data_IF_644518435801
#
_entry.id   IF_644518435801
#
_cell.length_a   1.000
_cell.length_b   1.000
_cell.length_c   1.000
_cell.angle_alpha   90.00
_cell.angle_beta   90.00
_cell.angle_gamma   90.00
#
_symmetry.space_group_name_H-M   'P 1'
#
loop_
_entity.id
_entity.type
_entity.pdbx_description
1 polymer ?
#
# COMPACT_ATOMS: atom_id res chain seq x y z
N UNK A 1 1.61 12.90 38.60
CA UNK A 1 1.58 13.27 37.55
C UNK A 1 2.18 11.30 36.79
N UNK A 2 1.58 11.16 35.79
CA UNK A 2 1.66 9.54 34.58
C UNK A 2 2.46 10.32 33.84
N UNK A 3 3.47 9.01 33.56
CA UNK A 3 4.03 9.21 32.27
C UNK A 3 3.31 8.39 31.24
N UNK A 4 3.57 9.36 30.31
CA UNK A 4 3.21 9.53 28.50
C UNK A 4 3.92 8.31 28.03
N UNK A 5 4.48 9.30 27.34
CA UNK A 5 5.62 8.30 26.21
C UNK A 5 6.94 9.12 26.31
N UNK A 6 7.41 9.05 25.17
CA UNK A 6 9.42 9.42 25.22
C UNK A 6 9.35 9.73 24.34
N UNK A 7 9.45 11.07 23.34
CA UNK A 7 10.15 11.09 21.93
C UNK A 7 11.79 11.65 21.76
N UNK A 8 12.32 11.90 20.57
CA UNK A 8 13.91 11.75 20.72
C UNK A 8 14.38 13.80 20.23
N UNK A 9 13.08 14.32 20.09
CA UNK A 9 12.92 15.43 20.12
C UNK A 9 11.90 16.17 20.68
N UNK A 10 11.61 17.35 20.80
CA UNK A 10 10.76 18.32 21.65
C UNK A 10 9.64 18.81 20.10
N UNK A 11 10.07 18.90 18.81
CA UNK A 11 9.54 19.27 18.09
C UNK A 11 8.96 18.01 17.41
N UNK A 12 9.26 16.56 17.49
CA UNK A 12 7.96 15.72 17.80
C UNK A 12 6.64 15.92 18.51
N UNK A 13 6.67 15.99 19.59
CA UNK A 13 5.69 16.31 20.85
C UNK A 13 5.27 17.43 20.09
N UNK A 14 5.60 18.49 19.76
CA UNK A 14 5.14 19.95 19.14
C UNK A 14 3.65 19.53 18.92
N UNK A 15 2.77 19.16 18.22
CA UNK A 15 1.77 18.99 17.65
C UNK A 15 0.72 18.57 18.85
N UNK A 16 1.27 17.65 19.98
CA UNK A 16 0.35 16.75 20.95
C UNK A 16 0.51 18.07 22.14
N UNK A 17 1.80 18.65 22.65
CA UNK A 17 1.52 19.90 23.00
C UNK A 17 0.99 21.03 23.04
N UNK A 18 0.79 21.33 21.94
CA UNK A 18 -0.44 22.15 21.23
C UNK A 18 -1.84 21.68 21.51
N UNK A 19 -2.15 20.30 21.31
CA UNK A 19 -3.32 20.02 21.65
C UNK A 19 -3.48 19.80 22.98
N UNK A 20 -2.91 19.44 23.58
CA UNK A 20 -3.04 19.69 25.58
C UNK A 20 -3.38 20.91 25.59
N UNK A 21 -2.55 21.93 25.74
CA UNK A 21 -2.38 23.25 26.12
C UNK A 21 -4.11 23.95 25.25
N UNK A 22 -4.09 23.20 24.30
CA UNK A 22 -5.65 23.99 23.75
C UNK A 22 -6.97 23.32 24.37
N UNK A 23 -7.09 22.35 25.32
CA UNK A 23 -8.00 21.84 25.67
C UNK A 23 -7.67 22.03 27.59
N UNK A 24 -6.58 22.53 27.94
CA UNK A 24 -6.24 23.38 28.87
C UNK A 24 -6.10 21.50 30.03
N UNK A 25 -5.25 20.81 29.29
CA UNK A 25 -5.01 19.46 29.82
C UNK A 25 -3.03 20.07 30.47
N UNK A 26 -3.53 20.06 31.78
CA UNK A 26 -2.03 20.14 32.80
C UNK A 26 -1.06 18.94 32.36
N UNK A 27 0.14 19.24 31.51
CA UNK A 27 1.14 18.30 31.08
C UNK A 27 2.26 18.71 31.64
N UNK A 28 3.86 17.91 32.06
CA UNK A 28 4.76 18.46 32.07
C UNK A 28 5.69 17.64 31.58
N UNK A 29 6.91 18.48 30.46
CA UNK A 29 8.01 17.53 29.99
C UNK A 29 9.41 17.54 30.81
N UNK A 30 10.50 16.52 30.82
CA UNK A 30 11.49 16.11 31.67
C UNK A 30 12.36 15.71 30.36
N UNK A 31 13.18 16.63 30.20
CA UNK A 31 14.35 16.44 29.07
C UNK A 31 15.58 15.42 29.91
N UNK A 32 16.00 14.66 29.30
CA UNK A 32 17.39 13.30 29.78
C UNK A 32 18.29 13.55 28.28
N UNK A 33 19.48 13.20 29.09
CA UNK A 33 20.47 12.51 28.07
C UNK A 33 19.72 11.55 26.53
N UNK A 34 18.82 10.98 26.73
CA UNK A 34 17.77 10.02 25.47
C UNK A 34 16.44 11.18 25.34
N UNK A 35 16.50 12.14 25.44
CA UNK A 35 15.27 12.93 24.57
C UNK A 35 14.05 13.62 26.19
N UNK A 36 13.02 13.85 25.45
CA UNK A 36 11.96 14.62 26.06
C UNK A 36 10.94 13.17 26.34
N UNK A 37 10.61 13.10 27.97
CA UNK A 37 9.25 12.61 28.67
C UNK A 37 8.35 13.41 28.51
N UNK A 38 7.25 13.24 28.44
CA UNK A 38 6.03 13.43 28.03
C UNK A 38 4.80 13.22 30.18
N UNK A 39 4.33 13.93 30.50
CA UNK A 39 3.73 13.23 31.74
C UNK A 39 2.57 14.53 31.77
N UNK A 40 1.07 13.47 32.42
CA UNK A 40 0.27 14.19 32.56
C UNK A 40 -0.36 14.33 33.91
N UNK A 41 -1.08 15.17 34.42
CA UNK A 41 -1.81 14.73 35.72
C UNK A 41 -2.79 14.04 35.64
N UNK A 42 -3.47 13.40 34.83
CA UNK A 42 -4.88 12.80 35.03
C UNK A 42 -4.70 11.49 34.08
N UNK A 43 -4.68 10.21 34.64
CA UNK A 43 -4.50 9.07 34.01
C UNK A 43 -5.54 8.67 32.88
N UNK A 44 -6.45 9.10 33.06
CA UNK A 44 -7.56 8.86 31.73
C UNK A 44 -7.04 9.28 30.48
N UNK A 45 -6.00 10.19 30.28
CA UNK A 45 -5.45 11.08 29.43
C UNK A 45 -4.31 10.04 28.56
N UNK A 46 -3.49 9.23 29.31
CA UNK A 46 -2.16 8.71 28.98
C UNK A 46 -2.38 8.08 27.63
N UNK A 47 -3.56 7.00 27.83
CA UNK A 47 -3.62 5.96 26.69
C UNK A 47 -4.02 7.18 25.07
N UNK A 48 -5.16 7.70 25.43
CA UNK A 48 -5.62 8.54 24.36
C UNK A 48 -4.38 9.70 23.71
N UNK A 49 -3.50 10.38 24.80
CA UNK A 49 -2.54 10.93 24.04
C UNK A 49 -1.11 9.98 23.65
N UNK A 50 -1.16 8.86 23.71
CA UNK A 50 -0.19 7.77 23.36
C UNK A 50 -0.59 7.70 21.69
N UNK A 51 -2.02 7.28 21.77
CA UNK A 51 -2.63 6.98 20.66
C UNK A 51 -2.48 8.07 19.59
N UNK A 52 -3.27 9.35 19.89
CA UNK A 52 -2.76 10.76 18.69
C UNK A 52 -1.64 10.61 18.22
N UNK A 53 -0.53 10.59 19.45
CA UNK A 53 0.74 10.52 19.07
C UNK A 53 1.30 9.81 18.28
N UNK A 54 1.24 8.25 18.04
CA UNK A 54 1.53 7.37 17.32
C UNK A 54 0.74 7.51 16.04
N UNK A 55 -0.48 7.93 15.68
CA UNK A 55 -1.26 8.39 14.73
C UNK A 55 -0.69 9.29 14.02
N UNK A 56 -0.40 10.55 14.31
CA UNK A 56 0.51 11.61 14.07
C UNK A 56 1.62 11.09 13.56
N UNK A 57 2.14 10.64 13.59
CA UNK A 57 3.97 9.60 13.48
C UNK A 57 3.40 9.11 12.58
N UNK A 58 2.59 8.34 12.07
CA UNK A 58 2.02 7.23 10.98
C UNK A 58 1.34 8.13 10.06
N UNK A 59 1.08 8.84 10.29
CA UNK A 59 0.83 10.32 8.94
C UNK A 59 1.71 10.77 8.58
N UNK A 60 3.22 10.84 9.96
CA UNK A 60 4.32 12.21 9.11
C UNK A 60 4.51 10.93 8.14
N UNK A 61 4.95 9.63 8.76
CA UNK A 61 5.53 8.56 7.60
C UNK A 61 5.00 8.07 6.14
N UNK A 62 3.93 8.95 6.25
CA UNK A 62 3.25 8.77 4.70
C UNK A 62 3.56 9.81 4.13
N UNK A 63 4.05 10.94 4.54
CA UNK A 63 4.36 12.09 3.67
C UNK A 63 5.83 11.71 2.66
N UNK A 64 5.89 12.54 1.31
CA UNK A 64 7.09 12.56 0.59
C UNK A 64 7.84 13.66 0.96
N UNK A 65 8.77 13.17 2.30
CA UNK A 65 9.88 13.46 2.82
C UNK A 65 10.98 12.10 2.49
N UNK A 66 12.60 12.87 2.51
CA UNK A 66 13.15 12.30 2.20
C UNK A 66 13.43 11.16 3.27
N UNK A 67 13.57 11.62 4.37
CA UNK A 67 13.40 10.37 5.66
C UNK A 67 12.12 9.35 5.46
N UNK A 68 11.18 9.82 4.89
CA UNK A 68 10.52 8.92 4.35
C UNK A 68 10.87 7.84 3.11
N UNK A 69 11.00 8.34 2.00
CA UNK A 69 11.67 7.51 0.91
C UNK A 69 12.81 6.29 1.21
N UNK A 70 13.51 7.01 2.06
CA UNK A 70 14.70 6.31 2.30
C UNK A 70 15.04 4.95 3.02
N UNK A 71 13.76 4.85 3.81
CA UNK A 71 13.02 3.54 4.29
C UNK A 71 12.23 2.58 3.68
N UNK A 72 11.89 3.13 2.68
CA UNK A 72 11.34 2.51 1.89
C UNK A 72 11.24 2.02 0.24
N UNK A 73 12.80 1.82 0.17
CA UNK A 73 13.42 1.93 -1.25
C UNK A 73 12.56 0.46 -2.03
N UNK A 74 11.78 -0.04 -1.77
CA UNK A 74 11.59 -1.14 -2.38
C UNK A 74 9.67 -0.44 -3.26
N UNK A 75 9.31 0.21 -3.03
CA UNK A 75 8.07 1.29 -2.69
C UNK A 75 8.68 2.19 -3.77
N UNK A 76 9.35 2.52 -3.58
CA UNK A 76 10.08 3.94 -4.07
C UNK A 76 10.53 3.66 -5.51
N UNK A 77 11.33 2.28 -5.76
CA UNK A 77 11.57 1.41 -7.08
C UNK A 77 10.71 1.61 -7.93
N UNK A 78 9.47 0.73 -7.15
CA UNK A 78 8.73 0.29 -8.10
C UNK A 78 7.49 1.74 -8.64
N UNK A 79 7.58 3.09 -7.68
CA UNK A 79 6.54 3.75 -8.67
C UNK A 79 7.83 4.67 -9.37
N UNK A 80 9.09 4.99 -9.14
CA UNK A 80 9.90 4.98 -10.49
C UNK A 80 10.04 4.10 -11.58
N UNK A 81 9.96 3.01 -11.44
CA UNK A 81 9.84 2.05 -13.14
C UNK A 81 8.33 2.22 -13.56
N UNK A 82 7.59 2.46 -12.51
CA UNK A 82 6.24 2.34 -13.07
C UNK A 82 6.08 4.09 -13.94
N UNK A 83 6.91 5.39 -13.16
CA UNK A 83 6.63 6.60 -14.15
C UNK A 83 7.62 6.29 -15.39
N UNK A 84 8.95 5.35 -14.95
CA UNK A 84 9.52 5.27 -16.37
C UNK A 84 8.95 5.04 -17.65
N UNK A 85 8.22 3.61 -17.33
CA UNK A 85 7.52 2.89 -18.23
C UNK A 85 6.08 3.51 -18.98
N UNK A 86 5.60 4.27 -18.38
CA UNK A 86 4.50 5.30 -18.59
C UNK A 86 5.29 5.99 -19.47
N UNK A 87 6.45 6.70 -19.59
CA UNK A 87 6.99 7.65 -20.01
C UNK A 87 6.99 6.80 -21.73
N UNK A 88 7.56 5.96 -21.18
CA UNK A 88 8.32 5.12 -22.42
C UNK A 88 7.31 4.41 -23.50
N UNK A 89 6.05 4.10 -22.61
CA UNK A 89 5.03 3.76 -23.17
C UNK A 89 4.10 4.67 -23.79
N UNK A 90 4.49 5.96 -23.50
CA UNK A 90 3.66 7.19 -23.91
C UNK A 90 1.99 7.17 -22.92
N UNK A 91 1.82 6.49 -22.00
CA UNK A 91 1.05 6.11 -21.10
C UNK A 91 0.26 5.13 -22.28
N UNK A 92 0.79 4.02 -22.37
CA UNK A 92 0.51 2.88 -23.72
C UNK A 92 -0.05 2.97 -24.80
N UNK A 93 -0.05 4.35 -25.42
CA UNK A 93 0.00 4.42 -26.83
C UNK A 93 0.83 3.84 -27.51
N UNK A 94 2.18 3.82 -26.73
CA UNK A 94 3.47 3.32 -27.75
C UNK A 94 3.86 1.78 -27.19
N UNK A 95 4.77 1.02 -27.67
CA UNK A 95 5.70 0.14 -27.23
C UNK A 95 4.83 -0.47 -26.21
N UNK A 96 3.56 -0.69 -25.90
CA UNK A 96 2.79 -1.48 -25.11
C UNK A 96 3.12 -2.97 -24.81
N UNK A 97 3.19 -3.46 -26.05
CA UNK A 97 3.64 -5.02 -26.38
C UNK A 97 4.73 -5.55 -25.77
N UNK A 98 6.04 -4.56 -25.34
CA UNK A 98 7.17 -4.90 -24.25
C UNK A 98 7.10 -5.38 -23.47
N UNK A 99 5.53 -4.96 -22.53
CA UNK A 99 5.01 -5.49 -21.03
C UNK A 99 4.09 -5.93 -21.03
N UNK A 100 3.50 -6.23 -22.37
CA UNK A 100 2.24 -7.54 -22.11
C UNK A 100 2.58 -8.75 -21.69
N UNK A 101 1.87 -9.20 -20.87
CA UNK A 101 1.83 -10.85 -20.43
C UNK A 101 1.99 -11.88 -21.56
N UNK A 102 1.62 -11.86 -22.56
CA UNK A 102 1.58 -12.81 -24.04
C UNK A 102 1.69 -11.87 -25.22
N UNK A 103 2.44 -12.76 -26.30
CA UNK A 103 2.09 -12.08 -27.52
C UNK A 103 0.55 -11.68 -27.87
N UNK A 104 0.34 -11.35 -28.96
CA UNK A 104 -0.83 -11.58 -30.09
C UNK A 104 -1.00 -11.30 -31.25
N UNK A 105 -1.93 -12.02 -31.84
CA UNK A 105 -2.36 -11.19 -33.53
C UNK A 105 -3.72 -11.28 -33.35
N UNK A 106 -4.15 -10.32 -34.45
CA UNK A 106 -5.36 -9.62 -34.58
C UNK A 106 -6.56 -10.66 -35.90
N UNK A 107 -5.66 -11.22 -36.54
CA UNK A 107 -5.72 -11.93 -37.34
C UNK A 107 -5.17 -13.43 -37.79
N UNK A 108 -5.82 -14.49 -37.15
CA UNK A 108 -7.36 -14.30 -36.46
C UNK A 108 -6.89 -14.06 -35.09
N UNK A 109 -7.89 -13.06 -34.39
CA UNK A 109 -7.44 -12.71 -32.67
C UNK A 109 -7.03 -14.23 -32.41
N UNK A 110 -5.88 -14.16 -31.78
CA UNK A 110 -5.61 -15.12 -30.75
C UNK A 110 -4.17 -14.79 -29.69
N UNK A 111 -3.63 -15.01 -28.77
CA UNK A 111 -2.66 -14.96 -27.88
C UNK A 111 -2.04 -16.47 -27.48
N UNK A 112 -0.74 -16.20 -27.13
CA UNK A 112 -0.02 -17.25 -26.04
C UNK A 112 0.98 -16.47 -25.37
N UNK A 113 1.47 -17.38 -24.75
CA UNK A 113 2.32 -16.69 -23.96
C UNK A 113 3.99 -17.09 -24.14
N UNK A 114 4.47 -16.03 -24.16
CA UNK A 114 6.29 -15.76 -23.98
C UNK A 114 6.86 -17.04 -23.87
N UNK A 115 7.83 -17.26 -24.58
CA UNK A 115 8.81 -18.72 -24.20
C UNK A 115 9.26 -18.62 -22.96
N UNK A 116 10.23 -19.84 -22.26
CA UNK A 116 10.86 -19.28 -21.00
C UNK A 116 12.07 -18.85 -22.00
N UNK A 117 13.32 -17.91 -21.48
CA UNK A 117 12.78 -17.44 -19.80
C UNK A 117 12.07 -16.05 -20.09
N UNK A 118 12.24 -15.72 -21.08
CA UNK A 118 11.11 -14.28 -21.20
C UNK A 118 9.92 -14.34 -20.18
N UNK A 119 9.08 -15.20 -20.30
CA UNK A 119 8.00 -15.44 -19.42
C UNK A 119 7.71 -15.21 -18.27
N UNK A 120 9.23 -15.17 -17.19
CA UNK A 120 8.93 -14.91 -16.34
C UNK A 120 9.10 -13.44 -16.09
N UNK A 121 9.60 -12.86 -16.48
CA UNK A 121 9.47 -10.99 -16.91
C UNK A 121 8.20 -10.65 -16.96
N UNK A 122 7.60 -11.16 -18.22
CA UNK A 122 6.13 -10.70 -18.74
C UNK A 122 5.40 -11.13 -18.00
N UNK A 123 5.26 -12.07 -16.54
CA UNK A 123 4.54 -12.41 -15.65
C UNK A 123 4.06 -11.52 -14.91
N UNK A 124 5.21 -10.28 -14.55
CA UNK A 124 5.17 -8.80 -13.73
C UNK A 124 4.82 -7.93 -14.61
N UNK A 125 5.82 -7.68 -16.03
CA UNK A 125 5.99 -6.29 -16.61
C UNK A 125 4.55 -5.41 -16.51
N UNK A 126 3.08 -6.27 -16.86
CA UNK A 126 2.13 -5.71 -16.76
C UNK A 126 1.79 -4.32 -15.53
N UNK A 127 2.50 -5.15 -14.64
CA UNK A 127 2.31 -3.85 -13.24
C UNK A 127 2.89 -2.55 -13.38
N UNK A 128 3.56 -2.56 -14.42
CA UNK A 128 4.35 -0.74 -14.98
C UNK A 128 3.52 -0.80 -16.40
N UNK A 129 2.77 -1.01 -16.53
CA UNK A 129 2.42 -0.91 -17.95
C UNK A 129 0.95 0.16 -17.27
N UNK A 130 0.59 1.43 -17.69
CA UNK A 130 -0.31 2.69 -17.26
C UNK A 130 -0.81 3.23 -18.91
N UNK A 131 -2.19 3.19 -18.61
CA UNK A 131 -3.23 4.15 -19.65
C UNK A 131 -3.71 5.16 -19.01
N UNK A 132 -3.56 6.89 -19.52
CA UNK A 132 -4.05 7.63 -18.72
C UNK A 132 -3.33 8.06 -17.73
N UNK A 133 -3.41 9.68 -17.16
CA UNK A 133 -2.96 10.18 -16.23
C UNK A 133 -3.87 9.94 -15.04
N UNK A 134 -4.65 9.97 -14.98
CA UNK A 134 -5.62 9.59 -14.00
C UNK A 134 -5.37 8.15 -13.38
N UNK A 135 -5.02 7.07 -13.92
CA UNK A 135 -4.53 5.63 -14.01
C UNK A 135 -3.48 5.37 -13.05
N UNK A 136 -2.44 6.15 -13.78
CA UNK A 136 -1.20 6.24 -12.97
C UNK A 136 -1.23 7.01 -11.73
N UNK A 137 -2.06 8.15 -11.27
CA UNK A 137 -1.73 8.63 -10.54
C UNK A 137 -2.33 8.16 -9.10
N UNK A 138 -3.86 7.86 -9.62
CA UNK A 138 -4.60 6.90 -8.80
C UNK A 138 -3.21 5.65 -8.20
N UNK A 139 -3.22 5.17 -9.24
CA UNK A 139 -2.48 3.92 -8.93
C UNK A 139 -1.11 4.22 -8.27
N UNK A 140 -0.15 5.27 -8.14
CA UNK A 140 0.93 6.04 -7.52
C UNK A 140 0.57 6.10 -6.05
N UNK A 141 -0.17 7.11 -6.17
CA UNK A 141 -1.26 7.17 -4.63
C UNK A 141 -1.58 6.45 -3.95
N UNK A 142 -2.21 5.19 -4.33
CA UNK A 142 -3.11 4.43 -3.76
C UNK A 142 -1.65 3.46 -2.96
N UNK A 143 -0.71 3.08 -4.57
CA UNK A 143 0.62 1.90 -3.66
C UNK A 143 1.13 2.85 -2.91
N UNK A 144 1.54 3.66 -2.89
CA UNK A 144 2.22 4.55 -2.12
C UNK A 144 1.71 4.57 -0.42
N UNK A 145 0.43 4.71 0.20
CA UNK A 145 -0.34 4.44 0.93
C UNK A 145 -0.06 3.89 1.55
N UNK A 146 -0.07 2.56 0.78
CA UNK A 146 -0.28 1.14 1.24
C UNK A 146 1.00 0.24 1.37
N UNK A 147 1.40 0.50 0.38
CA UNK A 147 3.19 -0.27 0.30
C UNK A 147 3.85 0.22 1.46
N UNK A 148 4.03 1.66 1.63
CA UNK A 148 5.39 2.21 2.34
C UNK A 148 4.77 2.03 3.51
N UNK A 149 3.55 1.64 3.72
CA UNK A 149 3.36 1.39 5.31
C UNK A 149 3.63 -0.32 5.55
N UNK A 150 3.34 -1.15 4.62
CA UNK A 150 3.67 -2.67 4.72
C UNK A 150 5.21 -2.76 4.67
N UNK A 151 5.69 -1.84 3.97
CA UNK A 151 7.35 -1.67 4.04
C UNK A 151 8.21 -2.08 5.10
N UNK A 152 7.38 -1.08 5.44
CA UNK A 152 7.92 -0.60 7.41
C UNK A 152 7.80 -1.76 8.47
N UNK A 153 6.38 -2.39 8.01
CA UNK A 153 5.96 -3.16 9.22
C UNK A 153 6.49 -4.58 9.10
N UNK A 154 6.33 -5.26 7.61
CA UNK A 154 6.61 -6.48 7.60
C UNK A 154 7.61 -7.18 7.08
N UNK A 155 8.60 -6.27 6.80
CA UNK A 155 9.85 -6.69 6.53
C UNK A 155 10.22 -6.90 4.92
N UNK A 156 11.15 -6.26 4.31
CA UNK A 156 11.50 -6.54 3.17
C UNK A 156 11.30 -7.76 2.36
N UNK A 157 11.50 -9.11 3.13
CA UNK A 157 11.50 -10.01 2.34
C UNK A 157 9.58 -10.38 2.23
N UNK A 158 9.37 -10.48 3.18
CA UNK A 158 7.70 -10.77 2.91
C UNK A 158 7.51 -9.70 2.35
N UNK A 159 7.77 -8.75 2.11
CA UNK A 159 6.82 -6.97 0.80
C UNK A 159 7.47 -7.95 -0.26
N UNK A 160 8.61 -8.09 -0.89
CA UNK A 160 9.21 -8.65 -2.09
C UNK A 160 8.22 -9.67 -2.59
N UNK A 161 8.25 -10.79 -1.78
CA UNK A 161 7.54 -12.16 -1.86
C UNK A 161 5.85 -11.95 -2.30
N UNK A 162 5.09 -10.67 -1.00
CA UNK A 162 4.10 -10.47 -1.46
C UNK A 162 3.82 -9.65 -3.10
N UNK A 163 4.91 -9.04 -3.16
CA UNK A 163 4.65 -7.62 -4.29
C UNK A 163 4.53 -9.22 -5.74
N UNK A 164 5.65 -10.03 -5.69
CA UNK A 164 5.53 -10.83 -6.78
C UNK A 164 4.54 -11.68 -7.09
N UNK A 165 4.20 -11.90 -5.88
CA UNK A 165 2.67 -13.38 -5.91
C UNK A 165 1.71 -12.23 -6.35
N UNK A 166 1.40 -10.82 -5.88
CA UNK A 166 0.38 -10.32 -6.18
C UNK A 166 0.46 -9.89 -7.44
N UNK A 167 1.46 -9.69 -8.21
CA UNK A 167 1.43 -8.94 -9.55
C UNK A 167 1.31 -10.05 -10.25
N UNK A 168 2.03 -11.59 -10.05
CA UNK A 168 1.66 -12.60 -11.10
C UNK A 168 0.15 -13.57 -10.61
N UNK A 169 -0.36 -13.30 -9.58
CA UNK A 169 -1.76 -13.86 -9.38
C UNK A 169 -2.50 -13.31 -10.11
N UNK A 170 -2.57 -11.82 -10.32
CA UNK A 170 -3.50 -10.82 -10.99
C UNK A 170 -3.26 -10.17 -12.14
N UNK A 171 -2.37 -10.99 -12.48
CA UNK A 171 -1.98 -10.96 -14.33
C UNK A 171 -2.29 -12.02 -14.48
N UNK A 172 -2.06 -13.16 -14.44
CA UNK A 172 -2.93 -14.43 -14.92
C UNK A 172 -3.92 -14.80 -15.21
N UNK A 173 -4.61 -13.92 -13.64
CA UNK A 173 -5.93 -14.13 -13.26
C UNK A 173 -7.04 -13.34 -14.38
N UNK A 174 -6.18 -11.75 -14.93
CA UNK A 174 -6.76 -11.09 -16.14
C UNK A 174 -6.78 -11.49 -17.28
N UNK A 175 -5.47 -12.52 -17.35
CA UNK A 175 -4.94 -12.30 -19.02
C UNK A 175 -6.09 -13.95 -19.33
N UNK A 176 -6.56 -14.48 -18.53
CA UNK A 176 -7.16 -15.53 -18.48
C UNK A 176 -8.50 -15.32 -18.73
N UNK A 177 -9.03 -14.84 -18.02
CA UNK A 177 -10.94 -14.27 -18.30
C UNK A 177 -10.59 -12.91 -19.23
N UNK A 178 -10.11 -12.01 -19.79
CA UNK A 178 -9.83 -11.02 -20.43
C UNK A 178 -9.11 -10.45 -21.52
N UNK A 179 -7.87 -11.82 -21.92
CA UNK A 179 -6.67 -11.62 -22.64
C UNK A 179 -5.86 -10.72 -22.37
N UNK A 180 -4.64 -10.33 -23.30
CA UNK A 180 -3.86 -9.69 -22.77
C UNK A 180 -3.92 -8.32 -22.77
N UNK A 181 -4.54 -7.25 -23.26
CA UNK A 181 -4.87 -5.85 -22.85
C UNK A 181 -5.29 -5.50 -21.83
N UNK A 182 -4.20 -6.03 -21.17
CA UNK A 182 -4.68 -4.81 -19.78
C UNK A 182 -2.98 -4.73 -19.11
N UNK A 183 -2.86 -3.61 -17.90
CA UNK A 183 -1.84 -3.49 -17.15
C UNK A 183 -2.28 -2.08 -15.85
N UNK A 184 -1.43 -2.30 -14.85
CA UNK A 184 -1.33 -1.68 -14.18
C UNK A 184 -1.02 -2.02 -13.14
N UNK A 185 -0.77 -1.43 -12.18
CA UNK A 185 -0.28 -1.91 -10.82
C UNK A 185 -1.24 -2.29 -9.62
N UNK A 186 -3.09 -2.16 -10.04
CA UNK A 186 -4.23 -1.94 -9.41
C UNK A 186 -4.04 -3.24 -9.12
N UNK A 187 -4.05 -4.86 -9.57
CA UNK A 187 -4.06 -6.04 -8.89
C UNK A 187 -3.18 -5.95 -7.45
N UNK A 188 -1.83 -5.66 -7.71
CA UNK A 188 -1.26 -4.96 -6.69
C UNK A 188 -1.70 -4.41 -5.23
N UNK A 189 -2.06 -3.14 -6.24
CA UNK A 189 -2.93 -2.02 -4.60
C UNK A 189 -3.94 -3.02 -4.11
N UNK A 190 -5.02 -3.67 -4.95
CA UNK A 190 -6.15 -4.19 -3.94
C UNK A 190 -5.65 -5.27 -3.43
N UNK A 191 -4.38 -6.40 -3.18
CA UNK A 191 -4.17 -7.02 -2.42
C UNK A 191 -3.48 -6.38 -1.29
N UNK A 192 -2.46 -5.29 -1.64
CA UNK A 192 -1.97 -4.68 -0.44
C UNK A 192 -3.32 -4.36 0.44
N UNK A 193 -4.42 -3.50 0.16
CA UNK A 193 -5.35 -3.29 0.74
C UNK A 193 -6.18 -4.29 1.81
N UNK A 194 -6.63 -5.34 0.62
CA UNK A 194 -6.91 -6.28 1.81
C UNK A 194 -6.04 -6.75 2.56
N UNK A 195 -4.71 -6.65 2.92
CA UNK A 195 -3.53 -7.55 3.27
C UNK A 195 -3.59 -6.45 4.60
N UNK A 196 -3.13 -4.76 4.07
CA UNK A 196 -3.61 -3.67 5.24
C UNK A 196 -5.11 -4.00 6.24
N UNK A 197 -5.67 -4.49 5.57
CA UNK A 197 -7.31 -4.48 6.74
C UNK A 197 -7.30 -5.58 7.05
N UNK A 198 -6.77 -6.31 6.79
CA UNK A 198 -6.84 -7.78 7.60
C UNK A 198 -5.94 -7.55 9.14
N UNK A 199 -4.48 -6.54 8.64
CA UNK A 199 -3.40 -6.63 9.44
C UNK A 199 -3.90 -5.73 10.58
N UNK A 200 -4.57 -4.44 10.31
CA UNK A 200 -5.22 -3.30 10.83
C UNK A 200 -6.06 -3.91 11.68
N UNK A 201 -7.20 -4.90 11.68
CA UNK A 201 -8.01 -5.80 12.38
C UNK A 201 -7.60 -6.64 13.59
N UNK A 202 -6.22 -7.48 12.78
CA UNK A 202 -6.17 -8.36 13.74
C UNK A 202 -4.41 -8.79 14.40
N UNK A 203 -3.67 -7.78 13.94
CA UNK A 203 -2.42 -7.73 14.15
C UNK A 203 -2.45 -7.05 15.18
N UNK A 204 -2.01 -5.07 14.46
CA UNK A 204 -1.72 -3.71 15.08
C UNK A 204 -2.43 -2.97 14.29
N UNK A 205 -2.77 -1.97 15.10
CA UNK A 205 -3.15 -0.49 14.43
C UNK A 205 -1.88 -0.43 13.00
N UNK A 206 -2.44 0.26 11.73
CA UNK A 206 -1.83 0.66 10.58
C UNK A 206 -1.77 2.27 10.89
N UNK A 207 -3.30 2.62 11.58
CA UNK A 207 -3.57 4.11 11.65
C UNK A 207 -4.09 4.31 10.42
N UNK A 208 -4.70 3.46 9.24
CA UNK A 208 -4.99 3.82 8.11
C UNK A 208 -6.82 3.92 8.25
N UNK A 209 -7.11 4.61 7.84
CA UNK A 209 -8.75 5.41 8.21
C UNK A 209 -9.15 4.51 7.77
N UNK A 210 -10.38 4.05 8.74
CA UNK A 210 -11.37 2.77 7.80
C UNK A 210 -11.93 3.24 6.75
N UNK A 211 -12.32 4.33 5.94
CA UNK A 211 -12.75 4.84 4.80
C UNK A 211 -12.21 4.64 3.88
N UNK A 212 -10.82 4.63 4.05
CA UNK A 212 -10.21 3.75 2.16
C UNK A 212 -10.22 2.88 2.41
N UNK A 213 -10.84 1.40 2.72
CA UNK A 213 -10.88 0.12 3.10
C UNK A 213 -12.15 0.23 2.71
N UNK A 214 -13.33 1.19 3.00
CA UNK A 214 -14.59 1.10 2.41
C UNK A 214 -15.13 1.59 0.66
N UNK A 215 -14.11 2.73 0.95
CA UNK A 215 -14.07 3.54 -0.60
C UNK A 215 -13.54 2.51 -1.51
N UNK A 216 -12.37 1.73 -1.40
CA UNK A 216 -12.11 0.55 -2.58
C UNK A 216 -12.56 -0.16 -2.65
N UNK A 217 -13.27 -0.70 -1.66
CA UNK A 217 -14.09 -2.27 -1.89
C UNK A 217 -15.50 -1.45 -2.19
N UNK A 218 -15.84 -0.38 -2.42
CA UNK A 218 -16.89 0.33 -3.24
C UNK A 218 -16.49 0.59 -4.69
N UNK A 219 -15.64 0.68 -4.52
CA UNK A 219 -14.69 1.43 -5.95
C UNK A 219 -14.79 0.50 -6.58
N UNK A 220 -14.29 -0.88 -5.96
CA UNK A 220 -14.44 -2.55 -6.68
C UNK A 220 -15.55 -2.94 -7.03
N UNK A 221 -16.57 -3.14 -6.34
CA UNK A 221 -17.78 -2.97 -6.74
C UNK A 221 -18.39 -2.43 -7.90
N UNK A 222 -18.66 -1.24 -8.26
CA UNK A 222 -18.67 -0.26 -8.86
C UNK A 222 -17.73 -0.35 -10.04
N UNK A 223 -16.88 -1.29 -10.22
CA UNK A 223 -15.41 -1.71 -11.21
C UNK A 223 -16.33 -2.20 -12.14
N UNK A 224 -17.12 -3.54 -11.44
CA UNK A 224 -18.12 -4.58 -12.32
C UNK A 224 -19.00 -4.03 -13.07
N UNK A 225 -19.84 -2.07 -12.89
CA UNK A 225 -20.87 -1.54 -13.69
C UNK A 225 -20.05 -1.07 -14.76
N UNK A 226 -21.14 -0.06 -15.62
CA UNK A 226 -20.63 0.23 -17.25
C UNK A 226 -20.35 1.90 -16.42
N UNK A 227 -20.79 2.11 -14.72
CA UNK A 227 -20.34 3.63 -14.75
C UNK A 227 -19.12 4.18 -14.93
N UNK A 228 -17.72 3.76 -14.85
CA UNK A 228 -16.60 4.12 -15.63
C UNK A 228 -16.44 4.18 -16.94
N UNK A 229 -16.95 3.35 -17.42
CA UNK A 229 -16.79 3.69 -18.98
C UNK A 229 -18.44 5.15 -19.34
N UNK A 230 -18.94 4.86 -18.78
CA UNK A 230 -20.06 5.86 -19.31
C UNK A 230 -19.49 7.44 -18.92
N UNK A 231 -18.62 7.42 -17.85
CA UNK A 231 -17.75 9.00 -17.57
C UNK A 231 -16.27 9.05 -17.79
N UNK A 232 -15.73 8.19 -19.08
CA UNK A 232 -14.41 7.97 -19.49
C UNK A 232 -13.46 7.55 -18.95
N UNK A 233 -13.16 6.72 -18.19
CA UNK A 233 -12.56 6.51 -17.96
C UNK A 233 -12.12 4.68 -18.03
N UNK A 234 -12.80 4.57 -18.61
CA UNK A 234 -12.68 3.38 -19.53
C UNK A 234 -12.92 1.84 -18.55
N UNK A 235 -12.62 0.71 -19.63
CA UNK A 235 -13.26 -0.44 -18.73
C UNK A 235 -11.99 -1.00 -17.05
N UNK A 236 -12.45 -1.20 -16.66
CA UNK A 236 -12.11 -1.62 -14.95
C UNK A 236 -11.28 -3.25 -15.57
N UNK A 237 -10.31 -3.65 -15.14
CA UNK A 237 -9.33 -4.78 -14.84
C UNK A 237 -10.16 -5.57 -13.99
N UNK A 238 -10.76 -5.48 -13.56
CA UNK A 238 -11.81 -6.18 -12.08
C UNK A 238 -11.39 -7.41 -11.57
N UNK A 239 -10.93 -8.60 -13.08
CA UNK A 239 -10.58 -9.62 -12.38
C UNK A 239 -8.83 -9.53 -11.43
N UNK A 240 -8.24 -8.57 -12.39
CA UNK A 240 -7.02 -8.51 -11.47
C UNK A 240 -7.36 -7.83 -10.41
N UNK A 241 -8.18 -6.87 -10.02
CA UNK A 241 -8.53 -6.75 -8.67
C UNK A 241 -9.15 -7.27 -7.49
N UNK A 242 -10.26 -8.48 -8.22
CA UNK A 242 -10.53 -8.79 -7.37
C UNK A 242 -9.74 -10.02 -6.95
N UNK A 243 -9.18 -10.60 -8.13
CA UNK A 243 -8.06 -11.64 -7.35
C UNK A 243 -6.92 -10.95 -6.74
N UNK A 244 -6.06 -9.90 -6.71
CA UNK A 244 -5.41 -9.40 -6.13
C UNK A 244 -5.90 -9.04 -4.91
N UNK A 245 -7.18 -8.75 -4.25
CA UNK A 245 -7.19 -8.58 -2.99
C UNK A 245 -7.94 -9.96 -2.39
N UNK A 246 -8.66 -10.53 -3.32
CA UNK A 246 -8.01 -12.35 -2.32
C UNK A 246 -6.91 -13.05 -2.06
N UNK A 247 -5.47 -12.80 -3.47
CA UNK A 247 -4.64 -13.24 -2.74
C UNK A 247 -4.11 -12.54 -1.66
N UNK A 248 -4.20 -11.45 -1.73
CA UNK A 248 -3.36 -10.57 -0.46
C UNK A 248 -4.19 -10.74 1.03
N UNK A 249 -5.52 -11.13 1.08
CA UNK A 249 -6.32 -11.40 2.11
C UNK A 249 -5.50 -12.90 2.63
N UNK A 250 -5.48 -13.90 1.38
CA UNK A 250 -4.64 -15.07 1.87
C UNK A 250 -3.23 -15.32 2.53
N UNK A 251 -2.48 -13.89 1.85
CA UNK A 251 -1.04 -13.86 1.93
C UNK A 251 -1.01 -12.97 3.32
N UNK A 252 -2.02 -12.53 3.79
CA UNK A 252 -2.28 -12.03 5.28
C UNK A 252 -2.07 -13.23 6.39
N UNK A 253 -3.77 -14.06 5.90
CA UNK A 253 -4.31 -15.17 6.77
C UNK A 253 -2.23 -15.91 6.79
N UNK A 254 -1.91 -16.43 5.84
CA UNK A 254 -0.50 -16.72 5.99
C UNK A 254 0.68 -16.12 6.93
N UNK A 255 0.95 -14.92 6.31
CA UNK A 255 1.83 -14.16 7.51
C UNK A 255 1.06 -14.04 8.91
N UNK A 256 0.28 -14.24 9.37
CA UNK A 256 -0.63 -14.24 10.40
C UNK A 256 -0.34 -15.50 11.03
N UNK A 257 -0.62 -16.64 10.53
CA UNK A 257 -0.06 -17.87 11.09
C UNK A 257 1.38 -18.23 11.63
N UNK A 258 2.38 -17.45 10.46
CA UNK A 258 3.54 -17.74 10.88
C UNK A 258 4.35 -16.72 11.86
N UNK A 259 3.60 -15.51 11.92
CA UNK A 259 3.91 -14.74 13.04
C UNK A 259 3.32 -14.83 14.40
N UNK A 260 1.97 -15.55 14.43
CA UNK A 260 1.34 -15.52 15.72
C UNK A 260 1.89 -17.44 16.51
N UNK A 261 2.52 -17.69 15.50
CA UNK A 261 2.98 -18.94 16.60
C UNK A 261 3.97 -18.65 17.12
N UNK A 262 4.86 -17.78 17.08
CA UNK A 262 6.02 -17.00 18.02
C UNK A 262 6.16 -15.90 18.63
N UNK A 263 4.92 -15.63 19.35
CA UNK A 263 4.74 -14.48 20.43
C UNK A 263 3.98 -14.81 21.77
N UNK A 264 4.69 -15.69 22.51
CA UNK A 264 4.48 -15.34 23.53
C UNK A 264 6.45 -14.94 24.36
N UNK A 265 5.73 -13.56 24.88
CA UNK A 265 6.79 -13.03 25.53
C UNK A 265 8.04 -12.13 24.24
N UNK A 266 8.60 -11.30 24.15
CA UNK A 266 8.48 -10.10 25.52
C UNK A 266 9.32 -8.78 24.70
N UNK A 267 8.85 -8.01 25.89
CA UNK A 267 8.74 -6.57 25.67
C UNK A 267 9.86 -5.84 25.27
N UNK A 268 10.37 -4.88 24.46
CA UNK A 268 10.07 -3.50 25.12
C UNK A 268 10.05 -2.00 24.16
#
# INVERSE_FOLDING_TARGET
>A
MFFVLKASSEQELAPILKELHSNSIECRLEADESGFSLYVTEPVYVDAIRDAFDAHQANQQRTLSWDNVRVVPITLIIIILSIVVAFVTQLGSSNKSWFFIAEYSFYPASWWLHDWPQQVWFSISPVFLHFGWEHIIFNMLSFWLFASVLERRIGKLHWISGLIVLAVVSNYAQLIMAGPFFGGLSGVVYGLIAFSWGYQKSIASLYLPNGLFYFAFAWLLLGYTPLFEWIGLGSMANTAHLSGAITGFIWFLLYRLTHSVGGKHEYR
#
